data_IF_136605156797
#
_entry.id   IF_136605156797
#
_cell.length_a   1.000
_cell.length_b   1.000
_cell.length_c   1.000
_cell.angle_alpha   90.00
_cell.angle_beta   90.00
_cell.angle_gamma   90.00
#
_symmetry.space_group_name_H-M   'P 1'
#
loop_
_entity.id
_entity.type
_entity.pdbx_description
1 polymer ?
#
# COMPACT_ATOMS: atom_id res chain seq x y z
N UNK A 1 7.35 23.78 -11.68
CA UNK A 1 8.53 25.42 -11.64
C UNK A 1 7.97 26.01 -12.43
N UNK A 2 7.97 27.49 -12.43
CA UNK A 2 7.82 28.50 -13.87
C UNK A 2 9.12 29.19 -13.86
N UNK A 3 9.72 29.12 -14.77
CA UNK A 3 11.01 30.48 -15.09
C UNK A 3 10.16 31.00 -15.68
N UNK A 4 10.63 32.30 -15.49
CA UNK A 4 10.13 33.60 -15.98
C UNK A 4 11.28 34.46 -17.13
N UNK A 5 11.12 34.71 -18.48
CA UNK A 5 11.93 35.16 -19.52
C UNK A 5 11.56 35.91 -19.82
N UNK A 6 12.00 37.40 -20.14
CA UNK A 6 11.16 38.29 -21.31
C UNK A 6 10.05 38.46 -20.91
N UNK A 7 9.11 38.50 -20.13
CA UNK A 7 8.33 38.79 -19.08
C UNK A 7 7.03 37.43 -20.10
N UNK A 8 7.64 36.12 -20.43
CA UNK A 8 7.24 35.21 -20.62
C UNK A 8 7.13 34.04 -19.51
N UNK A 9 6.31 33.88 -19.44
CA UNK A 9 6.09 31.99 -18.23
C UNK A 9 6.60 30.86 -19.00
N UNK A 10 7.78 30.16 -18.90
CA UNK A 10 7.37 29.01 -19.52
C UNK A 10 7.62 27.79 -18.41
N UNK A 11 6.30 26.96 -18.50
CA UNK A 11 6.63 25.76 -17.85
C UNK A 11 7.62 24.88 -18.19
N UNK A 12 7.95 24.59 -17.25
CA UNK A 12 9.61 23.32 -16.63
C UNK A 12 9.32 22.06 -16.45
N UNK A 13 7.95 22.04 -16.81
CA UNK A 13 7.03 20.52 -16.26
C UNK A 13 7.43 19.80 -17.88
N UNK A 14 7.60 18.35 -17.70
CA UNK A 14 7.36 17.52 -18.66
C UNK A 14 5.87 17.23 -18.33
N UNK A 15 4.69 17.08 -19.52
CA UNK A 15 3.24 16.76 -19.29
C UNK A 15 3.37 15.75 -19.88
N UNK A 16 3.14 14.15 -19.56
CA UNK A 16 3.22 13.16 -20.23
C UNK A 16 1.63 12.85 -20.88
N UNK A 17 1.73 12.37 -22.12
CA UNK A 17 0.74 11.69 -23.02
C UNK A 17 0.55 10.53 -23.43
N UNK A 18 -0.68 9.66 -24.06
CA UNK A 18 -0.51 8.68 -24.33
C UNK A 18 0.43 8.24 -25.41
N UNK A 19 0.85 9.33 -26.29
CA UNK A 19 2.40 9.01 -27.10
C UNK A 19 3.25 8.97 -26.87
N UNK A 20 3.00 8.67 -25.49
CA UNK A 20 4.93 8.62 -24.55
C UNK A 20 4.99 7.23 -24.48
N UNK A 21 4.16 6.63 -24.36
CA UNK A 21 4.21 5.58 -23.94
C UNK A 21 3.45 4.31 -24.81
N UNK A 22 3.59 2.77 -24.34
CA UNK A 22 3.54 1.75 -25.17
C UNK A 22 2.41 1.13 -24.31
N UNK A 23 1.38 1.86 -24.49
CA UNK A 23 -0.20 1.02 -23.65
C UNK A 23 -0.18 -0.67 -24.26
N UNK A 24 0.53 -1.22 -24.88
CA UNK A 24 0.50 -2.60 -25.68
C UNK A 24 1.08 -3.76 -25.26
N UNK A 25 2.11 -3.09 -24.23
CA UNK A 25 3.03 -3.77 -23.33
C UNK A 25 2.66 -4.85 -22.63
N UNK A 26 3.13 -6.32 -22.30
CA UNK A 26 2.12 -7.32 -22.04
C UNK A 26 2.35 -6.35 -19.85
N UNK A 27 1.33 -7.41 -19.47
CA UNK A 27 1.57 -6.89 -17.57
C UNK A 27 3.21 -7.27 -17.51
N UNK A 28 3.74 -6.94 -16.33
CA UNK A 28 4.93 -7.75 -15.26
C UNK A 28 4.78 -8.15 -14.53
N UNK A 29 5.16 -8.76 -13.63
CA UNK A 29 5.14 -9.25 -12.29
C UNK A 29 5.10 -8.28 -11.46
N UNK A 30 4.59 -8.71 -9.89
CA UNK A 30 4.49 -7.28 -9.35
C UNK A 30 5.35 -6.68 -8.43
N UNK A 31 5.97 -5.28 -8.82
CA UNK A 31 7.09 -5.08 -7.82
C UNK A 31 7.30 -4.18 -7.02
N UNK A 32 7.56 -3.62 -6.15
CA UNK A 32 7.88 -2.44 -5.85
C UNK A 32 8.45 -1.49 -6.34
N UNK A 33 7.56 -0.76 -6.66
CA UNK A 33 8.06 0.65 -7.52
C UNK A 33 8.80 2.05 -6.40
N UNK A 34 9.42 2.78 -6.41
CA UNK A 34 9.49 3.76 -5.94
C UNK A 34 10.42 5.22 -6.79
N UNK A 35 9.28 5.69 -6.78
CA UNK A 35 9.62 7.25 -7.35
C UNK A 35 9.04 8.09 -6.53
N UNK A 36 9.86 9.13 -6.50
CA UNK A 36 9.67 10.06 -5.14
C UNK A 36 9.51 11.77 -6.17
N UNK A 37 9.39 11.86 -6.93
CA UNK A 37 9.73 13.52 -7.75
C UNK A 37 7.97 13.45 -8.39
N UNK A 38 7.32 14.73 -8.59
CA UNK A 38 5.76 14.68 -9.14
C UNK A 38 6.34 14.84 -10.09
N UNK A 39 4.80 14.32 -10.81
CA UNK A 39 5.43 14.24 -12.55
C UNK A 39 3.47 14.53 -13.01
N UNK A 40 3.41 14.66 -14.46
CA UNK A 40 1.83 15.84 -14.57
C UNK A 40 1.81 14.71 -15.79
N UNK A 41 0.29 14.68 -15.82
CA UNK A 41 0.03 13.88 -17.19
C UNK A 41 -1.41 14.84 -17.48
N UNK A 42 -1.59 14.86 -19.55
CA UNK A 42 -2.23 15.41 -19.96
C UNK A 42 -3.68 15.18 -19.34
N UNK A 43 -4.61 16.42 -19.45
CA UNK A 43 -5.86 15.91 -18.94
C UNK A 43 -6.48 15.36 -20.41
N UNK A 44 -7.40 14.19 -19.85
CA UNK A 44 -7.68 13.85 -21.05
C UNK A 44 -7.09 12.48 -21.37
N UNK A 45 -6.15 12.20 -21.23
CA UNK A 45 -5.07 11.57 -21.95
C UNK A 45 -5.56 10.08 -20.63
N UNK A 46 -5.51 8.85 -21.90
CA UNK A 46 -6.15 7.36 -21.39
C UNK A 46 -5.07 6.76 -20.49
N UNK A 47 -3.93 7.45 -20.20
CA UNK A 47 -2.98 7.04 -19.62
C UNK A 47 -3.29 7.77 -17.86
N UNK A 48 -4.24 8.44 -17.88
CA UNK A 48 -4.78 8.60 -16.76
C UNK A 48 -5.71 7.49 -15.92
N UNK A 49 -6.60 7.01 -16.98
CA UNK A 49 -7.61 5.46 -16.52
C UNK A 49 -6.40 4.26 -16.42
N UNK A 50 -5.72 4.35 -17.10
CA UNK A 50 -4.39 3.15 -16.92
C UNK A 50 -3.67 3.34 -15.58
N UNK A 51 -3.28 4.46 -15.25
CA UNK A 51 -2.55 4.98 -13.60
C UNK A 51 -3.54 4.53 -13.29
N UNK A 52 -4.57 4.68 -12.89
CA UNK A 52 -5.93 4.70 -12.10
C UNK A 52 -6.09 3.50 -11.19
N UNK A 53 -6.12 2.30 -12.03
CA UNK A 53 -5.91 1.00 -12.05
C UNK A 53 -4.96 0.09 -12.02
N UNK A 54 -3.62 0.52 -12.23
CA UNK A 54 -2.34 0.22 -11.57
C UNK A 54 -2.12 -0.33 -10.53
N UNK A 55 -1.39 -0.87 -10.23
CA UNK A 55 -1.16 -1.83 -8.71
C UNK A 55 0.25 -0.62 -8.39
N UNK A 56 -0.53 -0.71 -6.89
CA UNK A 56 1.27 -0.14 -5.69
C UNK A 56 1.38 -0.92 -4.63
N UNK A 57 2.91 -1.75 -4.80
CA UNK A 57 3.03 -2.46 -4.24
C UNK A 57 3.53 -1.81 -2.53
N UNK A 58 2.87 -2.13 -1.20
CA UNK A 58 2.75 -1.43 -0.28
C UNK A 58 3.97 -2.67 1.11
N UNK A 59 4.69 -2.34 1.93
CA UNK A 59 5.03 -3.09 2.78
C UNK A 59 5.52 -2.17 4.02
N UNK A 60 4.82 -2.68 5.21
CA UNK A 60 4.55 -2.05 6.47
C UNK A 60 5.97 -3.35 7.63
N UNK A 61 6.91 -2.62 7.80
CA UNK A 61 7.88 -3.75 8.53
C UNK A 61 7.82 -3.25 9.65
N UNK A 62 8.35 -3.81 10.74
CA UNK A 62 8.85 -4.15 12.48
C UNK A 62 10.01 -4.37 12.44
N UNK A 63 10.70 -3.83 13.12
CA UNK A 63 12.34 -3.49 13.38
C UNK A 63 12.26 -5.01 14.08
N UNK A 64 11.29 -4.62 15.05
CA UNK A 64 11.51 -4.55 16.38
C UNK A 64 11.48 -6.97 15.93
N UNK A 65 10.84 -7.21 15.74
CA UNK A 65 9.90 -8.47 15.33
C UNK A 65 10.66 -9.25 13.76
N UNK A 66 10.84 -8.00 13.10
CA UNK A 66 11.42 -9.08 11.94
C UNK A 66 10.43 -9.15 10.58
N UNK A 67 8.81 -8.52 11.28
CA UNK A 67 7.98 -9.21 10.15
C UNK A 67 7.57 -8.23 9.66
N UNK A 68 7.21 -8.81 8.44
CA UNK A 68 6.69 -7.59 7.60
C UNK A 68 4.99 -7.84 7.08
N UNK A 69 3.83 -6.77 6.86
CA UNK A 69 2.86 -7.40 6.28
C UNK A 69 3.05 -6.60 4.65
N UNK A 70 2.62 -7.21 3.55
CA UNK A 70 2.68 -6.65 2.23
C UNK A 70 1.22 -6.70 1.83
N UNK A 71 1.31 -5.40 1.14
CA UNK A 71 -0.48 -5.29 0.41
C UNK A 71 -0.49 -4.71 -0.92
N UNK A 72 -1.14 -4.92 -1.69
CA UNK A 72 -1.78 -4.67 -2.78
C UNK A 72 -2.41 -3.23 -3.14
N UNK A 73 -2.24 -1.92 -3.73
CA UNK A 73 -3.58 -1.08 -3.97
C UNK A 73 -3.30 -0.43 -5.14
N UNK A 74 -4.61 0.27 -5.36
CA UNK A 74 -4.66 1.04 -6.74
C UNK A 74 -3.73 2.33 -6.58
N UNK A 75 -3.39 2.90 -7.33
CA UNK A 75 -2.51 4.06 -7.56
C UNK A 75 -2.93 5.18 -6.91
N UNK A 76 -3.87 5.44 -6.79
CA UNK A 76 -4.91 6.35 -5.55
C UNK A 76 -5.23 5.66 -4.54
N UNK A 77 -4.63 4.67 -4.17
CA UNK A 77 -4.50 4.06 -2.77
C UNK A 77 -5.99 4.06 -1.80
N UNK A 78 -7.16 4.05 -3.02
CA UNK A 78 -8.71 4.14 -2.55
C UNK A 78 -8.87 2.39 -1.66
N UNK A 79 -7.80 1.43 -2.29
CA UNK A 79 -7.90 0.09 -1.22
C UNK A 79 -8.17 0.36 0.10
N UNK A 80 -9.37 -0.05 0.67
CA UNK A 80 -8.88 -0.10 2.52
C UNK A 80 -8.12 -1.32 2.61
N UNK A 81 -6.83 -0.64 2.96
CA UNK A 81 -6.01 -1.63 4.02
C UNK A 81 -5.17 -0.90 4.68
N UNK A 82 -4.01 -1.83 5.67
CA UNK A 82 -3.57 -1.08 6.78
C UNK A 82 -2.46 0.02 6.30
N UNK A 83 -1.99 -0.68 4.91
CA UNK A 83 -0.89 0.29 4.33
C UNK A 83 -1.12 1.68 3.49
N UNK A 84 -2.68 1.49 3.79
CA UNK A 84 -2.93 2.58 3.10
C UNK A 84 -3.61 3.99 4.35
N UNK A 85 -4.45 3.22 4.92
CA UNK A 85 -4.67 3.80 6.10
C UNK A 85 -3.34 4.54 6.80
N UNK A 86 -2.37 3.91 7.30
CA UNK A 86 -1.14 4.79 7.68
C UNK A 86 -0.41 5.92 7.21
N UNK A 87 -0.46 5.28 5.32
CA UNK A 87 -0.24 6.91 5.03
C UNK A 87 -0.54 7.53 4.58
N UNK A 88 -2.54 7.67 4.65
CA UNK A 88 -3.09 8.81 4.38
C UNK A 88 -2.97 9.29 6.37
N UNK A 89 -3.26 8.71 6.96
CA UNK A 89 -2.63 9.31 8.56
C UNK A 89 -1.13 10.05 8.42
N UNK A 90 0.03 9.78 8.33
CA UNK A 90 0.83 10.19 7.39
C UNK A 90 0.90 11.30 7.14
N UNK A 91 0.55 11.23 6.32
CA UNK A 91 0.28 12.39 5.20
C UNK A 91 -0.98 13.41 5.46
N UNK A 92 -1.38 13.32 6.45
CA UNK A 92 -2.74 13.85 7.01
C UNK A 92 -3.68 14.41 5.42
N UNK A 93 -4.07 13.66 5.16
CA UNK A 93 -5.15 13.29 4.01
C UNK A 93 -6.57 13.26 4.77
N UNK A 94 -7.66 13.56 3.85
CA UNK A 94 -8.62 13.18 4.41
C UNK A 94 -9.36 11.62 4.40
N UNK A 95 -9.18 11.20 5.93
CA UNK A 95 -9.67 9.89 6.05
C UNK A 95 -11.11 9.31 5.47
N UNK A 96 -10.97 8.25 4.56
CA UNK A 96 -12.44 7.96 3.85
C UNK A 96 -13.12 6.93 5.15
N UNK A 97 -14.81 7.15 4.81
CA UNK A 97 -15.39 6.45 5.82
C UNK A 97 -14.65 5.07 6.97
N UNK A 98 -14.35 4.35 6.07
CA UNK A 98 -14.07 3.09 6.76
C UNK A 98 -12.50 3.43 7.69
N UNK A 99 -11.35 4.15 6.93
CA UNK A 99 -10.30 4.72 7.53
C UNK A 99 -11.18 5.60 8.88
N UNK A 100 -11.89 6.28 8.62
CA UNK A 100 -12.31 7.15 9.91
C UNK A 100 -12.65 5.89 11.19
N UNK A 101 -13.34 4.67 10.94
CA UNK A 101 -13.86 3.80 11.96
C UNK A 101 -12.63 3.30 12.30
N UNK A 102 -11.49 2.87 11.76
CA UNK A 102 -9.91 2.18 11.78
C UNK A 102 -9.33 3.35 13.15
N UNK A 103 -9.55 4.33 12.81
CA UNK A 103 -9.48 5.65 13.65
C UNK A 103 -9.88 6.00 15.18
N UNK A 104 -11.49 5.67 15.00
CA UNK A 104 -11.81 5.32 16.07
C UNK A 104 -11.37 3.93 17.32
N UNK A 105 -11.16 2.93 16.30
CA UNK A 105 -10.42 1.61 17.43
C UNK A 105 -8.93 2.23 17.60
N UNK A 106 -8.20 3.02 16.94
CA UNK A 106 -6.77 2.43 17.16
C UNK A 106 -6.47 4.07 17.74
N UNK A 107 -6.90 5.05 17.17
CA UNK A 107 -6.92 6.44 17.45
C UNK A 107 -5.06 6.92 16.61
N UNK A 108 -4.53 7.69 17.59
CA UNK A 108 -3.32 8.33 16.95
C UNK A 108 -2.06 7.50 17.80
N UNK A 109 -2.00 6.48 17.25
CA UNK A 109 -1.13 5.84 17.14
C UNK A 109 0.18 5.30 16.53
N UNK A 110 1.70 5.73 17.37
CA UNK A 110 2.73 5.74 16.05
C UNK A 110 2.81 3.94 15.53
N UNK A 111 2.83 4.46 13.85
CA UNK A 111 3.23 3.51 13.21
C UNK A 111 4.13 1.62 13.39
N UNK A 112 5.38 2.06 14.40
CA UNK A 112 6.14 1.21 14.77
C UNK A 112 5.78 0.49 16.01
N UNK A 113 4.99 0.91 16.78
CA UNK A 113 4.12 0.82 17.81
C UNK A 113 3.43 -0.46 17.76
N UNK A 114 1.95 0.18 16.93
CA UNK A 114 0.98 -0.59 16.23
C UNK A 114 1.28 -2.22 15.85
N UNK A 115 2.66 -1.81 14.77
CA UNK A 115 2.85 -3.18 13.46
C UNK A 115 3.44 -4.15 14.81
N UNK A 116 4.39 -3.76 15.88
CA UNK A 116 4.64 -4.73 17.00
C UNK A 116 3.90 -5.57 17.46
N UNK A 117 2.84 -5.05 17.78
CA UNK A 117 1.52 -5.83 18.65
C UNK A 117 1.08 -6.10 17.64
N UNK A 118 0.25 -5.81 16.41
CA UNK A 118 -0.39 -6.54 15.36
C UNK A 118 0.72 -7.95 15.04
N UNK A 119 1.72 -7.36 13.95
CA UNK A 119 2.32 -8.90 14.16
C UNK A 119 3.02 -9.24 15.22
N UNK A 120 3.29 -9.44 16.64
CA UNK A 120 3.52 -10.52 17.36
C UNK A 120 1.99 -11.10 17.89
N UNK A 121 0.65 -10.67 17.17
CA UNK A 121 -0.06 -11.20 17.45
C UNK A 121 -0.41 -12.26 16.11
N UNK A 122 0.04 -11.94 15.00
CA UNK A 122 -0.36 -12.75 13.53
C UNK A 122 0.62 -13.79 13.80
N UNK A 123 1.94 -13.94 14.37
CA UNK A 123 2.69 -14.40 14.67
C UNK A 123 2.30 -16.01 15.35
N UNK A 124 1.37 -15.96 16.41
CA UNK A 124 0.74 -17.07 17.01
C UNK A 124 -0.11 -17.84 15.96
N UNK A 125 -0.16 -17.08 14.87
CA UNK A 125 -0.89 -18.50 13.76
C UNK A 125 0.03 -19.30 12.75
N UNK A 126 1.19 -19.06 12.87
CA UNK A 126 2.18 -20.11 12.79
C UNK A 126 2.04 -21.52 12.94
N UNK A 127 2.06 -21.31 14.56
CA UNK A 127 1.64 -23.05 14.94
C UNK A 127 0.40 -23.23 15.31
N UNK A 128 -0.83 -22.23 14.90
CA UNK A 128 -2.06 -22.72 15.50
C UNK A 128 -2.69 -22.03 14.40
N UNK A 129 -3.98 -23.33 14.37
CA UNK A 129 -5.12 -22.83 13.15
C UNK A 129 -5.78 -21.53 13.80
N UNK A 130 -6.00 -21.86 15.23
CA UNK A 130 -7.04 -20.93 15.92
C UNK A 130 -6.19 -20.76 17.14
N UNK A 131 -6.35 -19.02 17.27
CA UNK A 131 -5.61 -18.54 18.48
C UNK A 131 -6.73 -18.07 19.24
N UNK A 132 -6.95 -18.30 20.52
CA UNK A 132 -7.82 -17.24 21.85
C UNK A 132 -7.38 -16.07 22.11
N UNK A 133 -8.15 -15.34 22.37
CA UNK A 133 -7.92 -14.04 22.48
C UNK A 133 -9.53 -13.51 23.12
N UNK A 134 -9.27 -13.82 24.67
CA UNK A 134 -10.71 -13.24 25.09
C UNK A 134 -10.98 -11.79 25.11
N UNK A 135 -9.98 -11.14 25.25
CA UNK A 135 -10.76 -9.52 25.65
C UNK A 135 -8.94 -8.82 24.07
N UNK A 136 -9.93 -8.67 23.31
CA UNK A 136 -9.22 -8.00 21.96
C UNK A 136 -8.93 -6.62 22.32
N UNK A 137 -8.08 -6.11 22.03
CA UNK A 137 -6.99 -4.86 22.02
C UNK A 137 -7.39 -4.09 21.19
N UNK A 138 -7.00 -2.65 21.16
CA UNK A 138 -7.39 -2.00 19.97
C UNK A 138 -6.80 -2.55 18.52
N UNK A 139 -5.41 -3.30 18.45
CA UNK A 139 -4.83 -4.10 17.94
C UNK A 139 -5.15 -5.18 17.12
N UNK A 140 -5.69 -5.79 18.04
CA UNK A 140 -6.70 -6.87 17.51
C UNK A 140 -7.87 -6.74 16.91
N UNK A 141 -8.20 -5.82 17.38
CA UNK A 141 -9.75 -5.35 16.94
C UNK A 141 -9.37 -4.77 15.72
N UNK A 142 -8.46 -3.71 15.50
CA UNK A 142 -8.03 -3.16 13.85
C UNK A 142 -8.03 -4.48 12.82
N UNK A 143 -7.00 -5.23 13.46
CA UNK A 143 -6.35 -6.49 12.23
C UNK A 143 -8.19 -7.23 11.81
N UNK A 144 -9.21 -7.75 12.73
CA UNK A 144 -10.42 -8.28 12.28
C UNK A 144 -11.07 -7.18 11.91
N UNK A 145 -11.65 -5.41 12.20
CA UNK A 145 -12.13 -4.73 11.26
C UNK A 145 -11.24 -4.53 9.79
N UNK A 146 -10.16 -5.15 9.33
CA UNK A 146 -9.34 -5.29 8.30
C UNK A 146 -9.63 -6.86 7.47
N UNK A 147 -10.45 -7.60 8.19
CA UNK A 147 -10.70 -8.97 7.86
C UNK A 147 -9.34 -9.79 7.54
N UNK A 148 -8.47 -8.70 8.61
CA UNK A 148 -7.03 -10.14 8.70
C UNK A 148 -7.33 -10.96 9.41
N UNK A 149 -7.75 -11.25 10.23
CA UNK A 149 -8.17 -12.29 11.19
C UNK A 149 -9.52 -12.32 11.27
N UNK A 150 -10.51 -12.88 11.14
CA UNK A 150 -12.04 -13.48 11.45
C UNK A 150 -12.40 -14.10 12.75
N UNK A 151 -13.24 -14.05 13.17
CA UNK A 151 -13.74 -14.72 14.64
C UNK A 151 -13.91 -16.18 14.19
N UNK A 152 -13.65 -16.91 15.01
CA UNK A 152 -13.88 -18.16 15.14
C UNK A 152 -14.76 -18.47 15.94
N UNK A 153 -15.24 -18.05 17.26
CA UNK A 153 -15.83 -17.71 18.23
C UNK A 153 -15.91 -16.85 18.75
N UNK A 154 -16.90 -16.75 20.07
CA UNK A 154 -16.35 -15.54 20.71
C UNK A 154 -14.81 -15.20 21.34
N UNK A 155 -14.36 -15.97 21.72
CA UNK A 155 -13.19 -16.05 22.21
C UNK A 155 -12.05 -16.44 21.45
N UNK A 156 -12.17 -16.44 20.17
CA UNK A 156 -11.45 -17.14 19.41
C UNK A 156 -10.92 -16.38 17.82
N UNK A 157 -10.02 -16.56 17.08
CA UNK A 157 -9.75 -16.08 15.70
C UNK A 157 -8.99 -16.71 14.87
N UNK A 158 -9.68 -16.77 13.33
CA UNK A 158 -8.52 -17.74 12.13
C UNK A 158 -7.63 -16.39 11.61
N UNK A 159 -6.69 -17.26 11.33
CA UNK A 159 -5.96 -16.30 10.38
C UNK A 159 -6.66 -16.21 9.15
N UNK A 160 -6.41 -14.60 8.51
CA UNK A 160 -7.34 -15.28 7.00
C UNK A 160 -6.34 -14.52 5.93
N UNK A 161 -5.56 -14.08 6.35
CA UNK A 161 -3.92 -13.81 5.41
C UNK A 161 -3.67 -15.23 5.51
N UNK A 162 -2.58 -15.56 4.38
CA UNK A 162 -1.30 -16.29 4.39
C UNK A 162 0.03 -15.55 4.50
N UNK A 163 0.92 -16.53 5.07
CA UNK A 163 2.33 -16.00 5.01
C UNK A 163 2.58 -16.61 3.47
N UNK A 164 3.93 -16.21 3.23
CA UNK A 164 4.19 -15.81 1.66
C UNK A 164 5.70 -15.34 1.85
N UNK A 165 6.92 -15.98 1.60
CA UNK A 165 8.64 -15.30 1.48
C UNK A 165 8.71 -14.97 0.48
N UNK A 166 7.51 -14.67 -0.48
CA UNK A 166 8.49 -14.03 -2.02
C UNK A 166 8.85 -12.77 -1.79
N UNK A 167 9.80 -12.44 -2.08
CA UNK A 167 10.56 -11.23 -2.25
C UNK A 167 10.06 -10.68 -3.57
N UNK A 168 9.68 -9.33 -3.46
CA UNK A 168 9.45 -8.42 -3.76
C UNK A 168 10.56 -7.27 -4.38
N UNK A 169 11.03 -7.38 -5.28
CA UNK A 169 11.95 -6.42 -5.75
C UNK A 169 11.78 -4.96 -5.61
N UNK A 170 12.28 -3.83 -4.97
CA UNK A 170 12.41 -2.94 -5.59
C UNK A 170 13.06 -2.01 -6.06
N UNK A 171 12.75 -1.51 -6.90
CA UNK A 171 12.92 -0.39 -8.28
C UNK A 171 12.97 0.56 -8.13
N UNK A 172 14.08 1.40 -8.02
CA UNK A 172 13.92 3.03 -7.81
C UNK A 172 14.63 3.35 -8.78
N UNK A 173 13.55 4.60 -9.27
CA UNK A 173 13.62 5.40 -10.96
C UNK A 173 13.76 6.71 -10.64
N UNK A 174 14.99 7.21 -11.39
CA UNK A 174 15.32 8.20 -11.55
C UNK A 174 14.66 9.25 -12.78
N UNK A 175 13.58 8.31 -13.37
CA UNK A 175 12.87 9.66 -13.98
C UNK A 175 11.54 9.10 -14.27
N UNK A 176 11.12 10.25 -14.64
CA UNK A 176 8.98 10.09 -14.64
C UNK A 176 8.43 8.58 -15.64
N UNK A 177 8.90 8.89 -16.61
CA UNK A 177 8.11 8.13 -17.55
C UNK A 177 8.88 6.90 -17.52
N UNK A 178 10.10 6.37 -17.23
CA UNK A 178 10.32 4.80 -16.86
C UNK A 178 9.73 4.52 -15.68
N UNK A 179 9.42 5.37 -15.09
CA UNK A 179 8.47 4.54 -13.29
C UNK A 179 7.41 4.47 -13.88
N UNK A 180 6.68 5.69 -14.73
CA UNK A 180 5.22 5.56 -15.35
C UNK A 180 5.10 4.44 -16.29
N UNK A 181 5.81 3.99 -17.03
CA UNK A 181 5.79 2.94 -18.22
C UNK A 181 5.98 1.29 -17.38
N UNK A 182 6.43 1.38 -16.28
CA UNK A 182 6.99 -0.02 -15.34
C UNK A 182 5.28 0.35 -14.25
N UNK A 183 5.16 1.35 -13.91
CA UNK A 183 3.41 1.30 -13.44
C UNK A 183 1.94 1.38 -14.10
N UNK A 184 2.02 1.54 -15.21
CA UNK A 184 1.28 1.03 -16.21
C UNK A 184 0.85 -0.38 -16.69
N UNK A 185 2.06 -1.24 -16.32
CA UNK A 185 2.16 -2.57 -16.63
C UNK A 185 2.10 -3.49 -15.70
N UNK A 186 2.41 -2.62 -14.56
CA UNK A 186 2.21 -3.61 -13.30
C UNK A 186 0.58 -3.36 -12.84
N UNK A 187 -0.47 -4.35 -13.81
CA UNK A 187 -1.85 -4.11 -13.28
C UNK A 187 -2.08 -5.24 -12.78
N UNK A 188 -1.50 -6.48 -11.97
CA UNK A 188 -2.12 -7.34 -11.38
C UNK A 188 -1.92 -7.36 -9.63
N UNK A 189 -3.06 -7.10 -8.92
CA UNK A 189 -3.19 -7.17 -7.59
C UNK A 189 -2.39 -8.60 -6.88
N UNK A 190 -1.53 -8.01 -6.22
CA UNK A 190 -1.13 -9.14 -5.02
C UNK A 190 -2.32 -9.25 -3.70
N UNK A 191 -2.66 -10.60 -3.43
CA UNK A 191 -3.26 -10.84 -2.18
C UNK A 191 -1.87 -9.94 -1.35
N UNK A 192 -3.35 -9.53 0.00
CA UNK A 192 -2.28 -9.42 1.20
C UNK A 192 -1.73 -10.43 1.82
N UNK A 193 -0.28 -10.14 2.06
CA UNK A 193 0.22 -11.48 3.49
C UNK A 193 1.52 -11.28 4.08
N UNK A 194 1.73 -12.04 4.95
CA UNK A 194 2.78 -11.57 5.76
C UNK A 194 3.87 -12.32 5.85
N UNK A 195 4.80 -11.66 5.86
CA UNK A 195 6.02 -12.28 6.03
C UNK A 195 6.83 -12.62 6.82
N UNK A 196 7.75 -13.48 7.49
CA UNK A 196 8.40 -13.70 8.58
C UNK A 196 9.95 -13.47 7.85
N UNK A 197 10.45 -12.24 8.81
CA UNK A 197 11.92 -11.77 8.78
C UNK A 197 12.59 -13.18 8.93
N UNK A 198 13.71 -13.45 8.04
CA UNK A 198 14.74 -14.61 8.42
C UNK A 198 16.07 -13.83 9.45
#
# INVERSE_FOLDING_TARGET
LISREDKRYTNQFQVFTDADFDMTLPAMEPQQLNFDQPFFVAEGAELIAKLQVSQVQQTLANQTNGISLHFSSDFGRTVENLANYFYHVEKRVNLAPFEQQIYEIIGDVDLEYALKYMTTFLLKFVKKEVVKQKRPDIFVKTLEAHGYIVKHDEESYRFNLRFDDREFETLVFDDAHDFIAAQIRQCEAVSSCVKLGV
#
